data_IF_552088161792
#
_entry.id   IF_552088161792
#
_cell.length_a   1.000
_cell.length_b   1.000
_cell.length_c   1.000
_cell.angle_alpha   90.00
_cell.angle_beta   90.00
_cell.angle_gamma   90.00
#
_symmetry.space_group_name_H-M   'P 1'
#
loop_
_entity.id
_entity.type
_entity.pdbx_description
1 polymer ?
#
# COMPACT_ATOMS: atom_id res chain seq x y z
N UNK A 1 26.14 16.80 3.29
CA UNK A 1 25.51 16.73 1.52
C UNK A 1 25.52 15.42 1.15
N UNK A 2 24.60 14.75 1.24
CA UNK A 2 24.04 13.80 0.53
C UNK A 2 25.06 13.88 -0.90
N UNK A 3 25.62 12.35 -1.16
CA UNK A 3 26.71 11.75 -1.69
C UNK A 3 26.26 10.66 -2.55
N UNK A 4 24.93 10.10 -3.05
CA UNK A 4 24.64 9.35 -4.01
C UNK A 4 25.29 9.83 -5.53
N UNK A 5 26.16 8.51 -5.80
CA UNK A 5 26.20 8.34 -7.28
C UNK A 5 25.23 8.33 -8.17
N UNK A 6 25.89 9.19 -8.99
CA UNK A 6 24.92 9.68 -10.50
C UNK A 6 24.63 8.31 -10.69
N UNK A 7 25.48 7.58 -11.42
CA UNK A 7 25.13 6.60 -11.77
C UNK A 7 24.21 5.40 -11.45
N UNK A 8 24.42 5.48 -9.91
CA UNK A 8 23.20 4.74 -9.12
C UNK A 8 21.99 5.18 -8.67
N UNK A 9 21.72 6.80 -8.72
CA UNK A 9 20.81 7.28 -9.17
C UNK A 9 19.91 7.10 -9.97
N UNK A 10 20.72 6.93 -11.61
CA UNK A 10 19.74 6.76 -12.70
C UNK A 10 19.33 5.27 -13.18
N UNK A 11 20.29 4.16 -12.13
CA UNK A 11 19.82 2.97 -12.10
C UNK A 11 18.77 2.60 -10.99
N UNK A 12 18.27 3.45 -10.29
CA UNK A 12 17.26 3.01 -9.06
C UNK A 12 16.36 4.04 -10.18
N UNK A 13 16.51 4.78 -11.63
CA UNK A 13 14.86 5.40 -12.32
C UNK A 13 14.97 4.38 -13.32
N UNK A 14 16.13 3.83 -13.98
CA UNK A 14 15.40 2.42 -14.76
C UNK A 14 14.79 1.93 -14.18
N UNK A 15 14.93 1.22 -12.62
CA UNK A 15 14.40 0.30 -12.01
C UNK A 15 12.70 0.50 -12.15
N UNK A 16 13.00 2.07 -11.76
CA UNK A 16 11.61 2.57 -11.67
C UNK A 16 10.28 2.85 -12.67
N UNK A 17 11.40 3.00 -13.96
CA UNK A 17 10.95 3.29 -15.21
C UNK A 17 9.95 1.66 -15.89
N UNK A 18 11.03 0.68 -15.55
CA UNK A 18 11.12 -0.86 -15.92
C UNK A 18 9.32 -1.62 -15.08
N UNK A 19 9.02 -0.53 -14.10
CA UNK A 19 7.96 -0.83 -12.77
C UNK A 19 8.29 -2.66 -12.46
N UNK A 20 9.94 -2.25 -11.80
CA UNK A 20 10.50 -3.21 -11.06
C UNK A 20 10.57 -2.42 -9.32
N UNK A 21 10.45 -1.49 -9.31
CA UNK A 21 10.41 -1.01 -8.03
C UNK A 21 9.36 0.12 -8.21
N UNK A 22 8.59 0.53 -6.85
CA UNK A 22 7.40 1.40 -6.79
C UNK A 22 8.37 2.95 -6.83
N UNK A 23 7.80 3.92 -7.23
CA UNK A 23 7.95 5.44 -6.98
C UNK A 23 8.25 5.61 -5.41
N UNK A 24 8.06 4.92 -4.33
CA UNK A 24 8.38 5.10 -2.88
C UNK A 24 9.02 3.69 -2.57
N UNK A 25 9.65 3.12 -3.55
CA UNK A 25 10.62 2.54 -3.43
C UNK A 25 12.17 2.60 -3.95
N UNK A 26 11.59 3.93 -4.88
CA UNK A 26 12.84 4.71 -5.62
C UNK A 26 12.99 5.66 -4.87
N UNK A 27 12.08 6.18 -4.07
CA UNK A 27 12.68 7.26 -2.99
C UNK A 27 13.18 6.73 -1.69
N UNK A 28 13.12 5.33 -1.39
CA UNK A 28 13.77 5.10 -0.23
C UNK A 28 14.86 4.51 -0.78
N UNK A 29 15.10 3.74 -1.50
CA UNK A 29 16.60 3.37 -2.23
C UNK A 29 17.10 4.43 -2.26
N UNK A 30 16.81 5.58 -3.41
CA UNK A 30 17.87 7.27 -2.75
C UNK A 30 18.24 7.20 -1.50
N UNK A 31 17.25 7.52 -0.90
CA UNK A 31 17.65 8.24 0.37
C UNK A 31 18.64 7.05 1.30
N UNK A 32 18.29 5.54 1.08
CA UNK A 32 19.35 4.51 2.04
C UNK A 32 21.02 5.02 1.27
N UNK A 33 20.97 4.99 0.11
CA UNK A 33 22.52 5.28 -0.78
C UNK A 33 22.78 6.78 -0.32
N UNK A 34 22.00 7.61 -0.29
CA UNK A 34 22.57 8.81 -0.14
C UNK A 34 23.08 8.96 1.42
N UNK A 35 22.44 8.30 2.03
CA UNK A 35 22.93 8.77 3.45
C UNK A 35 23.85 7.91 4.24
N UNK A 36 24.98 7.65 4.83
CA UNK A 36 25.61 6.65 5.44
C UNK A 36 24.85 5.85 6.50
N UNK A 37 24.14 6.23 7.51
CA UNK A 37 23.00 5.98 8.06
C UNK A 37 21.55 5.25 7.77
N UNK A 38 21.05 4.33 8.27
CA UNK A 38 19.62 4.09 7.96
C UNK A 38 18.79 4.93 8.71
N UNK A 39 19.11 5.14 9.68
CA UNK A 39 18.79 6.23 10.52
C UNK A 39 18.38 7.09 10.54
N UNK A 40 19.52 8.06 9.46
CA UNK A 40 19.13 8.80 9.03
C UNK A 40 18.31 9.37 7.94
N UNK A 41 18.49 8.27 7.27
CA UNK A 41 17.86 8.37 5.35
C UNK A 41 16.34 7.87 6.33
N UNK A 42 15.78 7.45 7.42
CA UNK A 42 14.39 7.28 8.32
C UNK A 42 14.00 8.33 8.34
N UNK A 43 14.69 8.76 9.33
CA UNK A 43 14.46 11.10 9.09
C UNK A 43 14.02 11.68 8.47
N UNK A 44 15.01 11.09 6.93
CA UNK A 44 14.45 12.46 5.72
C UNK A 44 13.43 11.77 5.16
N UNK A 45 13.12 10.24 5.50
CA UNK A 45 11.71 9.92 4.54
C UNK A 45 10.28 10.22 5.62
N UNK A 46 10.83 10.59 6.86
CA UNK A 46 9.58 11.01 7.62
C UNK A 46 8.95 9.34 8.11
N UNK A 47 9.67 8.51 8.00
CA UNK A 47 9.21 6.77 8.40
C UNK A 47 10.02 6.64 9.49
N UNK A 48 9.62 5.04 10.57
CA UNK A 48 9.79 4.83 11.29
C UNK A 48 11.16 3.76 10.79
N UNK A 49 12.42 3.89 11.74
CA UNK A 49 13.27 2.94 11.36
C UNK A 49 13.09 1.33 11.11
N UNK A 50 11.72 1.06 11.90
CA UNK A 50 11.63 -0.89 11.59
C UNK A 50 10.80 -0.37 10.06
N UNK A 51 9.94 0.14 10.01
CA UNK A 51 9.54 0.12 8.29
C UNK A 51 10.25 0.71 7.36
N UNK A 52 11.27 0.99 7.55
CA UNK A 52 13.00 1.48 6.72
C UNK A 52 13.19 -0.34 6.45
N UNK A 53 13.37 -0.60 7.43
CA UNK A 53 14.09 -2.12 7.75
C UNK A 53 13.18 -3.20 7.39
N UNK A 54 11.90 -3.22 7.34
CA UNK A 54 10.94 -3.76 6.84
C UNK A 54 10.76 -4.20 5.19
N UNK A 55 10.75 -2.52 5.02
CA UNK A 55 11.43 -2.63 3.45
C UNK A 55 12.22 -2.87 2.44
N UNK A 56 13.56 -2.29 3.27
CA UNK A 56 14.43 -3.35 2.53
C UNK A 56 14.96 -4.72 2.59
N UNK A 57 14.34 -5.68 4.02
CA UNK A 57 13.71 -7.01 4.00
C UNK A 57 13.59 -6.88 2.71
N UNK A 58 12.63 -6.79 2.28
CA UNK A 58 11.37 -6.98 1.48
C UNK A 58 12.23 -6.57 0.05
N UNK A 59 12.54 -5.56 -0.31
CA UNK A 59 13.77 -5.33 -1.48
C UNK A 59 14.99 -6.38 -1.59
N UNK A 60 15.29 -7.11 -0.61
CA UNK A 60 16.28 -7.92 -0.87
C UNK A 60 15.51 -9.55 -1.04
N UNK A 61 14.46 -9.69 0.12
CA UNK A 61 13.73 -11.00 -0.89
C UNK A 61 13.48 -11.27 -2.19
N UNK A 62 12.62 -9.90 -2.55
CA UNK A 62 12.89 -9.53 -4.02
C UNK A 62 13.52 -9.18 -5.19
N UNK A 63 14.60 -9.49 -4.57
CA UNK A 63 16.29 -9.75 -5.28
C UNK A 63 16.43 -8.13 -5.92
N UNK A 64 15.80 -7.12 -5.72
CA UNK A 64 16.15 -5.80 -5.85
C UNK A 64 17.27 -5.19 -5.26
N UNK A 65 17.57 -5.92 -3.93
CA UNK A 65 18.76 -5.73 -3.38
C UNK A 65 19.44 -6.87 -3.02
N UNK A 66 20.93 -6.79 -3.02
CA UNK A 66 22.06 -8.19 -3.14
C UNK A 66 22.80 -7.20 -1.69
N UNK A 67 22.89 -8.61 -0.63
CA UNK A 67 23.04 -8.17 0.97
C UNK A 67 24.66 -8.72 0.68
N UNK A 68 26.32 -7.64 0.20
CA UNK A 68 27.48 -8.28 0.46
C UNK A 68 28.18 -8.52 1.25
N UNK A 69 27.44 -7.30 2.59
CA UNK A 69 28.26 -7.98 4.16
C UNK A 69 27.58 -7.34 4.53
N UNK A 70 27.54 -7.71 5.86
CA UNK A 70 26.99 -6.63 7.59
C UNK A 70 26.70 -5.47 7.26
N UNK A 71 25.58 -4.80 6.67
CA UNK A 71 25.09 -3.15 6.85
C UNK A 71 25.47 -2.96 5.06
N UNK A 72 26.18 -3.61 4.26
CA UNK A 72 26.44 -2.94 3.07
C UNK A 72 25.31 -3.53 1.95
N UNK A 73 24.87 -2.81 1.18
CA UNK A 73 24.03 -3.10 0.15
C UNK A 73 24.27 -2.56 -0.77
N UNK A 74 23.88 -3.64 -1.77
CA UNK A 74 24.10 -3.29 -4.04
C UNK A 74 22.64 -3.46 -4.60
N UNK A 75 22.15 -2.74 -5.54
CA UNK A 75 21.18 -2.86 -6.27
C UNK A 75 21.77 -4.10 -7.01
N UNK A 76 21.03 -5.22 -7.85
CA UNK A 76 21.18 -6.35 -8.44
C UNK A 76 21.58 -5.71 -9.81
N UNK A 77 22.40 -6.45 -10.38
CA UNK A 77 22.69 -6.22 -11.77
C UNK A 77 22.21 -7.24 -12.46
N UNK A 78 21.39 -8.38 -12.17
CA UNK A 78 20.40 -9.14 -12.91
C UNK A 78 19.18 -8.69 -12.49
N UNK A 79 18.52 -7.86 -13.45
CA UNK A 79 17.03 -7.73 -13.60
C UNK A 79 16.39 -8.75 -13.75
N UNK A 80 16.61 -9.99 -14.54
CA UNK A 80 16.06 -11.40 -14.63
C UNK A 80 15.63 -11.77 -13.42
N UNK A 81 16.62 -12.04 -12.66
CA UNK A 81 16.64 -12.53 -11.08
C UNK A 81 15.62 -11.34 -10.34
N UNK A 82 15.25 -10.38 -10.71
CA UNK A 82 13.88 -9.67 -9.53
C UNK A 82 12.45 -10.28 -10.04
N UNK A 83 12.19 -10.97 -8.60
CA UNK A 83 10.90 -11.75 -8.42
C UNK A 83 9.95 -11.00 -8.21
N UNK A 84 9.52 -9.91 -8.86
CA UNK A 84 8.22 -9.47 -8.38
C UNK A 84 8.03 -8.87 -10.35
N UNK A 85 6.27 -8.94 -10.37
CA UNK A 85 6.30 -7.74 -11.53
C UNK A 85 4.85 -6.62 -10.56
N UNK A 86 4.90 -5.88 -10.36
CA UNK A 86 4.28 -4.64 -10.10
C UNK A 86 2.99 -4.33 -11.03
N UNK A 87 2.12 -5.65 -10.56
CA UNK A 87 0.80 -5.57 -10.97
C UNK A 87 0.44 -4.17 -10.44
N UNK A 88 -0.33 -3.04 -11.15
CA UNK A 88 -0.70 -2.09 -10.62
C UNK A 88 -2.32 -2.75 -10.71
N UNK A 89 -3.04 -3.13 -9.87
CA UNK A 89 -4.16 -3.52 -9.33
C UNK A 89 -5.21 -2.26 -10.19
N UNK A 90 -5.65 -2.82 -11.09
CA UNK A 90 -6.62 -1.48 -11.79
C UNK A 90 -7.35 -0.40 -10.47
N UNK A 91 -7.87 0.72 -11.08
CA UNK A 91 -7.78 1.84 -10.24
C UNK A 91 -9.24 0.94 -9.58
N UNK A 92 -9.75 1.40 -8.65
CA UNK A 92 -10.91 0.48 -7.52
C UNK A 92 -12.06 1.07 -8.62
N UNK A 93 -12.89 0.22 -8.81
CA UNK A 93 -14.38 0.88 -9.60
C UNK A 93 -14.70 2.35 -8.71
N UNK A 94 -15.08 3.10 -9.26
CA UNK A 94 -15.85 4.35 -9.27
C UNK A 94 -16.87 4.14 -8.37
N UNK A 95 -17.05 4.80 -6.98
CA UNK A 95 -18.09 4.33 -5.55
C UNK A 95 -19.16 4.24 -6.90
N UNK A 96 -19.69 3.21 -6.68
CA UNK A 96 -21.34 3.05 -7.28
C UNK A 96 -22.21 4.19 -6.47
N UNK A 97 -22.84 5.31 -6.64
CA UNK A 97 -23.93 6.31 -5.57
C UNK A 97 -24.51 5.04 -5.03
N UNK A 98 -24.69 4.54 -3.51
CA UNK A 98 -25.76 4.34 -3.02
C UNK A 98 -26.94 4.83 -3.17
N UNK A 99 -27.81 4.43 -3.41
CA UNK A 99 -29.05 3.89 -3.44
C UNK A 99 -30.06 3.44 -2.77
N UNK A 100 -30.64 3.90 -1.70
CA UNK A 100 -31.05 3.68 -0.79
C UNK A 100 -32.81 3.53 -0.93
N UNK A 101 -33.26 2.28 -1.74
CA UNK A 101 -34.58 2.40 -1.54
C UNK A 101 -35.58 2.80 -0.10
N UNK A 102 -36.53 3.33 -0.39
CA UNK A 102 -37.35 3.33 0.92
C UNK A 102 -37.80 2.00 1.55
N UNK A 103 -38.44 1.27 0.67
CA UNK A 103 -38.31 -0.09 1.92
C UNK A 103 -36.86 -0.49 2.39
N UNK A 104 -35.69 -0.79 1.90
CA UNK A 104 -34.28 -0.73 2.50
C UNK A 104 -34.54 -0.11 3.39
N UNK A 105 -34.52 1.45 3.18
CA UNK A 105 -34.84 2.50 4.99
C UNK A 105 -35.49 1.81 5.51
N UNK A 106 -36.52 1.72 5.35
CA UNK A 106 -37.43 1.65 6.16
C UNK A 106 -37.55 0.34 7.21
N UNK A 107 -36.71 -1.26 6.57
CA UNK A 107 -36.40 -1.97 7.39
C UNK A 107 -35.06 -1.67 7.97
N UNK A 108 -33.70 -1.25 7.31
CA UNK A 108 -32.86 -1.31 8.26
C UNK A 108 -33.14 -0.50 9.75
N UNK A 109 -33.88 1.03 9.68
CA UNK A 109 -34.43 1.59 10.67
C UNK A 109 -35.41 0.82 11.60
N UNK A 110 -35.99 -0.41 11.28
CA UNK A 110 -37.28 -1.22 12.02
C UNK A 110 -35.90 -2.50 12.69
N UNK A 111 -35.00 -3.18 11.68
CA UNK A 111 -34.78 -4.24 12.16
C UNK A 111 -32.75 -4.45 12.17
N UNK A 112 -32.62 -3.11 11.80
CA UNK A 112 -31.14 -3.01 11.72
C UNK A 112 -30.33 -3.16 13.26
N UNK A 113 -29.85 -3.65 13.77
CA UNK A 113 -28.98 -4.29 15.16
C UNK A 113 -27.45 -3.83 15.40
N UNK A 114 -26.88 -3.29 13.91
CA UNK A 114 -25.69 -3.10 14.08
C UNK A 114 -24.54 -4.54 13.62
N UNK A 115 -25.00 -5.35 14.61
CA UNK A 115 -23.80 -7.00 15.05
C UNK A 115 -24.39 -8.05 13.81
N UNK A 116 -25.28 -7.62 12.77
CA UNK A 116 -26.08 -8.59 12.19
C UNK A 116 -25.61 -8.00 10.58
N UNK A 117 -24.64 -7.81 10.18
CA UNK A 117 -24.22 -7.15 8.74
C UNK A 117 -24.76 -8.02 7.55
N UNK A 118 -24.61 -9.30 7.90
CA UNK A 118 -24.32 -10.58 7.02
C UNK A 118 -25.86 -10.98 6.83
N UNK A 119 -26.64 -10.85 7.82
CA UNK A 119 -28.14 -11.31 7.87
C UNK A 119 -28.88 -10.29 7.02
N UNK A 120 -28.92 -9.09 7.18
CA UNK A 120 -29.06 -8.34 6.92
C UNK A 120 -29.15 -7.78 5.13
N UNK A 121 -27.68 -8.69 4.83
CA UNK A 121 -27.38 -8.41 3.53
C UNK A 121 -27.95 -9.55 2.55
N UNK A 122 -27.94 -10.52 3.10
CA UNK A 122 -29.36 -11.43 2.82
C UNK A 122 -30.39 -11.69 2.26
N UNK A 123 -31.79 -10.82 3.79
CA UNK A 123 -32.07 -9.84 3.41
C UNK A 123 -32.64 -8.95 2.36
N UNK A 124 -32.00 -8.39 2.60
CA UNK A 124 -32.16 -6.96 1.61
C UNK A 124 -30.98 -7.12 0.15
N UNK A 125 -30.97 -8.56 -0.23
CA UNK A 125 -30.48 -8.64 -1.69
C UNK A 125 -28.95 -7.61 -1.46
N UNK A 126 -28.69 -7.16 -0.95
CA UNK A 126 -27.07 -6.18 -0.67
C UNK A 126 -26.11 -7.32 -0.43
N UNK A 127 -24.88 -6.27 -1.31
CA UNK A 127 -23.43 -6.71 -0.28
C UNK A 127 -23.47 -6.10 0.93
N UNK A 128 -22.36 -7.49 1.82
CA UNK A 128 -22.21 -6.80 3.27
C UNK A 128 -21.43 -5.34 3.56
N UNK A 129 -20.83 -4.93 2.16
CA UNK A 129 -20.02 -3.61 2.32
C UNK A 129 -21.30 -2.44 1.79
N UNK A 130 -21.73 -2.65 1.59
CA UNK A 130 -23.24 -1.70 1.11
C UNK A 130 -24.15 -1.49 2.09
N UNK A 131 -24.51 -2.58 2.96
CA UNK A 131 -25.44 -2.91 4.21
C UNK A 131 -24.16 -1.73 5.33
N UNK A 132 -22.77 -1.50 5.28
CA UNK A 132 -22.38 -0.77 6.35
C UNK A 132 -22.73 0.95 5.39
N UNK A 133 -21.97 0.87 4.29
CA UNK A 133 -22.68 2.40 4.03
C UNK A 133 -23.93 3.12 4.15
N UNK A 134 -25.06 1.78 3.76
CA UNK A 134 -26.24 2.55 4.46
C UNK A 134 -26.39 2.75 5.61
N UNK A 135 -26.35 1.75 6.37
CA UNK A 135 -26.13 1.70 8.33
C UNK A 135 -24.94 3.39 8.78
N UNK A 136 -24.50 3.27 7.98
CA UNK A 136 -23.42 5.00 8.52
C UNK A 136 -24.44 5.74 8.04
N UNK A 137 -25.54 5.78 6.35
CA UNK A 137 -25.59 6.97 6.09
C UNK A 137 -27.01 6.89 6.47
N UNK A 138 -27.85 5.90 7.17
CA UNK A 138 -29.10 6.39 7.88
C UNK A 138 -28.70 6.63 9.36
N UNK A 139 -27.12 6.69 9.87
CA UNK A 139 -26.65 7.15 11.52
C UNK A 139 -27.03 5.90 12.17
N UNK A 140 -27.24 4.84 12.04
CA UNK A 140 -27.30 4.01 12.49
C UNK A 140 -25.84 2.92 13.13
N UNK A 141 -24.66 2.86 12.57
CA UNK A 141 -23.39 2.54 13.14
C UNK A 141 -22.95 4.08 13.29
N UNK A 142 -21.77 4.56 14.04
CA UNK A 142 -20.54 4.89 13.73
C UNK A 142 -19.22 5.13 12.92
N UNK A 143 -19.27 5.96 12.19
CA UNK A 143 -17.74 6.32 11.60
C UNK A 143 -16.29 5.70 12.82
N UNK A 144 -15.79 4.92 12.67
CA UNK A 144 -14.68 4.55 13.62
C UNK A 144 -13.33 5.50 12.97
#
# INVERSE_FOLDING_TARGET
>A
MSKIDFELKDRIYQLYEDDLITQREAEILTQVFSYPSRKEAAQKLGIEHQSLSACISKLIRDRVLIKVRKGVLKLTDDISAINRQISYAPPPPKEVPLVISDDERKWMLQHYDGRKRSEAAKILGRSKYDINRMALALGLDRKY
#
